data_IF_160914773964
#
_entry.id   IF_160914773964
#
_cell.length_a   1.000
_cell.length_b   1.000
_cell.length_c   1.000
_cell.angle_alpha   90.00
_cell.angle_beta   90.00
_cell.angle_gamma   90.00
#
_symmetry.space_group_name_H-M   'P 1'
#
loop_
_entity.id
_entity.type
_entity.pdbx_description
1 polymer ?
#
# COMPACT_ATOMS: atom_id res chain seq x y z
N UNK A 1 7.50 4.24 4.59
CA UNK A 1 8.44 2.97 3.72
C UNK A 1 9.44 2.52 4.33
N UNK A 2 9.91 3.16 5.50
CA UNK A 2 10.60 3.34 6.57
C UNK A 2 11.05 1.83 6.91
N UNK A 3 11.88 0.86 6.26
CA UNK A 3 12.66 -0.72 6.46
C UNK A 3 11.15 -1.56 6.28
N UNK A 4 9.86 -1.05 6.32
CA UNK A 4 8.82 -2.02 6.58
C UNK A 4 9.06 -2.76 5.00
N UNK A 5 8.66 -3.95 5.09
CA UNK A 5 8.27 -4.84 3.34
C UNK A 5 6.79 -4.21 3.15
N UNK A 6 6.39 -4.06 1.84
CA UNK A 6 5.84 -3.50 1.33
C UNK A 6 5.30 -4.46 0.01
N UNK A 7 4.39 -5.58 0.11
CA UNK A 7 3.57 -5.45 -1.37
C UNK A 7 2.93 -4.66 -2.72
N UNK A 8 3.67 -4.66 -3.60
CA UNK A 8 2.37 -3.71 -4.19
C UNK A 8 1.91 -4.66 -5.53
N UNK A 9 0.77 -4.02 -5.64
CA UNK A 9 -0.08 -4.66 -6.67
C UNK A 9 -0.61 -3.93 -7.66
N UNK A 10 -0.86 -3.73 -9.01
CA UNK A 10 -0.96 -2.76 -10.24
C UNK A 10 -1.59 -3.47 -11.05
N UNK A 11 -3.33 -3.01 -11.37
CA UNK A 11 -3.92 -3.59 -12.63
C UNK A 11 -4.99 -2.47 -13.05
N UNK A 12 -5.61 -3.24 -13.78
CA UNK A 12 -6.94 -2.31 -14.29
C UNK A 12 -8.08 -2.88 -13.32
N UNK A 13 -9.25 -2.19 -13.03
CA UNK A 13 -10.52 -2.53 -12.66
C UNK A 13 -11.56 -2.07 -13.40
N UNK A 14 -12.83 -3.27 -13.98
CA UNK A 14 -13.64 -2.90 -14.57
C UNK A 14 -15.01 -3.51 -13.47
N UNK A 15 -16.03 -2.74 -13.94
CA UNK A 15 -17.81 -3.23 -13.70
C UNK A 15 -18.25 -3.99 -14.34
N UNK A 16 -18.70 -5.24 -14.14
CA UNK A 16 -19.25 -6.16 -14.99
C UNK A 16 -20.56 -5.96 -15.23
N UNK A 17 -21.21 -5.24 -17.12
CA UNK A 17 -21.89 -4.92 -17.46
C UNK A 17 -22.07 -3.36 -17.04
N UNK A 18 -20.91 -2.81 -17.11
CA UNK A 18 -20.69 -1.50 -17.19
C UNK A 18 -19.64 -0.75 -17.97
N UNK A 19 -19.61 0.42 -18.51
CA UNK A 19 -18.26 0.97 -19.26
C UNK A 19 -17.30 1.58 -17.96
N UNK A 20 -17.62 1.36 -16.81
CA UNK A 20 -17.04 2.29 -15.77
C UNK A 20 -15.49 1.06 -15.56
N UNK A 21 -14.19 1.46 -15.62
CA UNK A 21 -12.98 1.20 -15.11
C UNK A 21 -11.87 1.88 -15.18
N UNK A 22 -10.46 1.76 -14.45
CA UNK A 22 -9.55 2.07 -14.48
C UNK A 22 -8.43 1.40 -14.33
N UNK A 23 -6.97 2.59 -13.91
CA UNK A 23 -6.03 1.80 -13.26
C UNK A 23 -6.19 1.28 -11.81
N UNK A 24 -5.58 1.21 -10.39
CA UNK A 24 -5.33 1.01 -9.46
C UNK A 24 -4.23 0.72 -9.20
N UNK A 25 -3.52 0.84 -8.02
CA UNK A 25 -2.31 0.10 -7.12
C UNK A 25 -2.70 0.44 -5.77
N UNK A 26 -2.82 -0.56 -4.71
CA UNK A 26 -2.54 -1.46 -4.48
C UNK A 26 -1.49 -1.84 -3.37
N UNK A 27 -0.92 -1.15 -1.91
CA UNK A 27 0.16 -1.08 -1.06
C UNK A 27 -0.27 -2.03 0.16
N UNK A 28 0.19 -3.22 0.42
CA UNK A 28 -0.19 -3.86 1.73
C UNK A 28 1.28 -3.99 2.42
N UNK A 29 1.03 -4.00 3.80
CA UNK A 29 2.34 -4.46 4.98
C UNK A 29 1.65 -4.83 5.89
N UNK A 30 2.34 -5.57 6.23
CA UNK A 30 1.89 -6.26 7.96
C UNK A 30 2.66 -5.29 9.34
N UNK A 31 1.27 -5.31 9.99
CA UNK A 31 1.95 -4.18 11.09
C UNK A 31 1.65 -5.46 12.25
N UNK A 32 2.90 -5.80 12.54
CA UNK A 32 2.82 -7.19 13.80
C UNK A 32 2.54 -6.57 14.76
N UNK A 33 3.10 -4.96 15.38
CA UNK A 33 2.80 -4.69 16.18
C UNK A 33 1.22 -4.89 17.24
N UNK A 34 0.85 -4.03 16.03
CA UNK A 34 -0.84 -3.96 16.09
C UNK A 34 -1.65 -5.17 15.75
N UNK A 35 -0.99 -6.69 15.36
CA UNK A 35 -1.40 -7.76 14.64
C UNK A 35 -2.55 -7.18 13.97
N UNK A 36 -1.93 -6.55 12.74
CA UNK A 36 -3.40 -6.41 11.29
C UNK A 36 -2.51 -6.27 10.30
N UNK A 37 -3.14 -6.90 9.05
CA UNK A 37 -2.37 -6.17 7.44
C UNK A 37 -2.77 -4.71 6.95
N UNK A 38 -2.20 -4.22 7.05
CA UNK A 38 -2.68 -2.60 6.33
C UNK A 38 -2.78 -2.88 5.15
N UNK A 39 -3.85 -2.40 3.94
CA UNK A 39 -3.66 -1.84 2.86
C UNK A 39 -4.33 -0.88 2.10
N UNK A 40 -3.79 -0.12 1.85
CA UNK A 40 -3.99 1.41 0.66
C UNK A 40 -4.18 0.86 -0.90
N UNK A 41 -5.59 0.39 -0.78
CA UNK A 41 -6.03 0.59 -1.81
C UNK A 41 -6.59 2.21 -2.90
N UNK A 42 -5.34 2.35 -3.69
CA UNK A 42 -5.52 3.09 -4.92
C UNK A 42 -6.60 2.95 -5.67
N UNK A 43 -7.45 3.72 -6.51
CA UNK A 43 -8.38 3.46 -7.49
C UNK A 43 -8.93 4.58 -8.43
N UNK A 44 -8.25 4.36 -9.86
CA UNK A 44 -8.57 5.77 -10.18
C UNK A 44 -9.87 5.48 -11.20
N UNK A 45 -10.67 6.53 -11.00
CA UNK A 45 -12.19 6.67 -12.08
C UNK A 45 -11.81 7.95 -12.67
N UNK A 46 -11.53 7.61 -14.15
CA UNK A 46 -11.43 9.09 -15.26
C UNK A 46 -11.71 8.95 -16.33
N UNK A 47 -12.74 9.09 -16.66
CA UNK A 47 -13.81 8.71 -17.92
C UNK A 47 -13.52 9.49 -19.07
N UNK A 48 -13.24 11.14 -18.85
CA UNK A 48 -13.28 11.76 -19.42
C UNK A 48 -12.04 12.19 -20.08
N UNK A 49 -11.71 12.24 -21.00
CA UNK A 49 -10.50 12.12 -22.01
C UNK A 49 -10.22 13.69 -21.75
N UNK A 50 -10.99 15.11 -21.87
CA UNK A 50 -11.02 16.07 -22.08
C UNK A 50 -10.13 17.19 -20.59
N UNK A 51 -10.02 15.62 -19.85
CA UNK A 51 -9.59 16.27 -18.13
C UNK A 51 -8.69 16.15 -18.08
N UNK A 52 -7.52 16.16 -16.61
CA UNK A 52 -6.16 15.85 -16.64
C UNK A 52 -6.15 14.41 -16.96
N UNK A 53 -4.94 14.03 -17.57
CA UNK A 53 -4.82 12.66 -17.91
C UNK A 53 -4.85 11.95 -16.91
N UNK A 54 -5.45 10.61 -16.71
CA UNK A 54 -5.73 9.52 -15.90
C UNK A 54 -4.13 9.15 -14.80
N UNK A 55 -3.11 9.38 -15.63
CA UNK A 55 -1.75 9.33 -15.28
C UNK A 55 -1.42 10.23 -14.16
N UNK A 56 -2.18 11.53 -14.20
CA UNK A 56 -1.85 12.65 -12.87
C UNK A 56 -1.95 12.22 -11.68
N UNK A 57 -3.59 11.89 -11.44
CA UNK A 57 -4.59 10.72 -11.20
C UNK A 57 -3.72 9.81 -10.11
N UNK A 58 -2.86 8.83 -10.97
CA UNK A 58 -2.41 8.10 -10.53
C UNK A 58 -1.09 8.34 -9.52
N UNK A 59 -0.55 9.04 -10.28
CA UNK A 59 0.39 9.23 -9.64
C UNK A 59 0.52 10.31 -8.16
N UNK A 60 -0.65 11.23 -8.18
CA UNK A 60 -1.76 11.57 -6.42
C UNK A 60 -2.07 10.70 -6.04
N UNK A 61 -2.93 9.64 -6.09
CA UNK A 61 -2.70 8.54 -5.34
C UNK A 61 -2.11 7.65 -4.97
N UNK A 62 -0.21 7.50 -5.92
CA UNK A 62 0.64 6.81 -5.34
C UNK A 62 1.34 7.90 -4.42
N UNK A 63 1.12 9.14 -4.77
CA UNK A 63 1.23 9.79 -3.31
C UNK A 63 1.43 10.03 -2.06
N UNK A 64 -0.17 9.06 -1.84
CA UNK A 64 -0.47 8.83 -0.61
C UNK A 64 -0.04 8.16 0.63
N UNK A 65 1.21 6.80 -0.37
CA UNK A 65 1.61 5.81 0.26
C UNK A 65 3.46 7.09 1.22
N UNK A 66 3.64 7.95 0.82
CA UNK A 66 4.35 8.65 1.35
C UNK A 66 3.78 9.36 2.54
N UNK A 67 2.91 9.58 2.85
CA UNK A 67 2.05 9.93 3.89
C UNK A 67 1.58 9.36 4.91
N UNK A 68 1.98 8.00 4.85
CA UNK A 68 1.49 7.26 5.76
C UNK A 68 2.45 6.88 6.68
N UNK A 69 2.15 7.36 8.43
CA UNK A 69 3.16 7.10 9.36
C UNK A 69 2.43 6.28 10.20
N UNK A 70 3.22 5.05 10.77
CA UNK A 70 2.36 4.13 11.84
C UNK A 70 2.72 4.64 13.50
N UNK A 71 2.17 4.57 13.97
CA UNK A 71 2.62 4.92 15.46
C UNK A 71 4.11 4.14 15.78
N UNK A 72 4.63 4.82 16.91
CA UNK A 72 6.39 4.28 16.82
C UNK A 72 6.24 2.44 17.22
N UNK A 73 7.10 1.78 16.49
CA UNK A 73 7.55 1.02 17.04
C UNK A 73 8.56 0.28 17.88
N UNK A 74 7.19 -0.16 18.77
CA UNK A 74 8.46 -1.09 20.24
C UNK A 74 9.19 -1.73 19.68
N UNK A 75 10.40 -1.82 19.50
CA UNK A 75 11.70 -2.20 18.72
C UNK A 75 11.35 -3.66 19.28
N UNK A 76 11.53 -4.87 19.14
CA UNK A 76 11.34 -6.34 19.00
C UNK A 76 12.52 -6.63 19.50
N UNK A 77 12.84 -6.94 20.91
CA UNK A 77 14.11 -7.33 21.16
C UNK A 77 14.03 -8.70 20.56
N UNK A 78 15.36 -8.93 19.87
CA UNK A 78 15.84 -10.30 19.43
C UNK A 78 16.39 -10.62 20.64
N UNK A 79 15.39 -11.37 21.53
CA UNK A 79 16.47 -12.32 22.10
C UNK A 79 15.77 -13.52 21.51
N UNK A 80 17.14 -13.94 20.95
CA UNK A 80 17.23 -15.70 21.17
C UNK A 80 18.80 -16.03 21.09
N UNK A 81 19.03 -16.63 22.05
CA UNK A 81 20.19 -17.55 21.84
C UNK A 81 21.32 -16.92 22.40
N UNK A 82 21.64 -16.37 23.39
CA UNK A 82 23.20 -16.44 24.13
C UNK A 82 23.36 -17.75 25.16
N UNK A 83 24.28 -18.70 24.30
CA UNK A 83 24.90 -19.92 25.22
C UNK A 83 24.76 -20.80 26.40
N UNK A 84 24.28 -21.86 25.65
CA UNK A 84 24.59 -23.36 26.55
C UNK A 84 25.78 -23.52 25.98
N UNK A 85 26.84 -23.31 26.91
CA UNK A 85 28.31 -23.66 26.66
C UNK A 85 28.06 -23.87 28.32
N UNK A 86 28.04 -25.44 28.51
CA UNK A 86 28.62 -26.69 29.48
C UNK A 86 28.66 -27.79 29.06
#
# INVERSE_FOLDING_TARGET
LEGRLWCELRGFWDVKGDFMGGPFVSYTTVDTENNRVFTLDCYVYAPDLNKPRKRNYVRGVEHLLYTVTFPDQKQAKDQDGTADNE
#
